data_IF_799975926340
#
_entry.id   IF_799975926340
#
_cell.length_a   1.000
_cell.length_b   1.000
_cell.length_c   1.000
_cell.angle_alpha   90.00
_cell.angle_beta   90.00
_cell.angle_gamma   90.00
#
_symmetry.space_group_name_H-M   'P 1'
#
loop_
_entity.id
_entity.type
_entity.pdbx_description
1 polymer ?
#
# COMPACT_ATOMS: atom_id res chain seq x y z
N UNK A 1 -7.59 18.54 9.57
CA UNK A 1 -8.73 18.64 9.44
C UNK A 1 -9.70 19.37 9.60
N UNK A 2 -9.26 20.61 10.82
CA UNK A 2 -10.07 21.86 10.13
C UNK A 2 -9.98 22.88 9.32
N UNK A 3 -9.20 22.72 8.65
CA UNK A 3 -8.76 23.19 7.46
C UNK A 3 -10.02 23.04 6.25
N UNK A 4 -10.10 21.76 5.92
CA UNK A 4 -10.82 20.97 5.06
C UNK A 4 -12.30 21.12 5.10
N UNK A 5 -12.78 20.97 6.25
CA UNK A 5 -14.48 21.26 6.91
C UNK A 5 -14.65 22.72 6.83
N UNK A 6 -13.37 23.58 6.53
CA UNK A 6 -13.78 24.70 6.66
C UNK A 6 -14.15 25.36 4.90
N UNK A 7 -13.36 24.64 3.89
CA UNK A 7 -13.39 24.94 2.42
C UNK A 7 -14.63 24.28 2.03
N UNK A 8 -15.33 23.17 2.47
CA UNK A 8 -16.19 22.48 2.31
C UNK A 8 -17.21 23.42 2.09
N UNK A 9 -17.61 24.06 3.19
CA UNK A 9 -18.72 25.02 3.89
C UNK A 9 -18.51 25.87 3.00
N UNK A 10 -17.72 26.56 1.86
CA UNK A 10 -17.36 27.40 1.19
C UNK A 10 -18.33 27.55 -0.31
N UNK A 11 -18.39 28.64 -0.71
CA UNK A 11 -19.39 28.78 -1.95
C UNK A 11 -18.62 28.43 -3.43
N UNK A 12 -16.85 28.19 -2.82
CA UNK A 12 -16.28 28.35 -4.08
C UNK A 12 -15.18 26.88 -4.25
N UNK A 13 -16.18 25.68 -5.14
CA UNK A 13 -16.02 24.25 -4.78
C UNK A 13 -15.01 23.72 -5.89
N UNK A 14 -14.45 25.04 -6.61
CA UNK A 14 -13.79 24.45 -7.90
C UNK A 14 -12.00 24.15 -7.33
N UNK A 15 -11.63 24.80 -6.39
CA UNK A 15 -10.42 24.54 -6.57
C UNK A 15 -10.04 24.14 -5.03
N UNK A 16 -10.55 23.47 -4.34
CA UNK A 16 -10.06 22.98 -3.00
C UNK A 16 -8.44 22.30 -3.45
N UNK A 17 -7.79 22.39 -2.63
CA UNK A 17 -6.26 21.74 -2.00
C UNK A 17 -6.50 20.55 -0.92
N UNK A 18 -6.75 19.67 -1.84
CA UNK A 18 -6.45 18.63 -0.35
C UNK A 18 -5.09 18.47 -0.16
N UNK A 19 -5.16 18.80 0.82
CA UNK A 19 -3.66 18.58 1.76
C UNK A 19 -3.71 17.31 2.77
N UNK A 20 -5.11 16.43 2.55
CA UNK A 20 -4.91 15.10 3.37
C UNK A 20 -4.43 13.90 2.74
N UNK A 21 -3.66 13.27 3.96
CA UNK A 21 -3.05 11.90 3.89
C UNK A 21 -3.68 10.98 3.20
N UNK A 22 -3.76 10.59 1.84
CA UNK A 22 -4.95 9.30 1.15
C UNK A 22 -4.07 7.99 1.75
N UNK A 23 -2.53 8.04 2.43
CA UNK A 23 -2.56 6.94 2.35
C UNK A 23 -0.60 6.70 3.15
N UNK A 24 -0.74 6.07 3.92
CA UNK A 24 0.80 5.92 4.67
C UNK A 24 1.35 4.53 4.34
N UNK A 25 2.32 4.65 3.59
CA UNK A 25 2.98 3.37 3.17
C UNK A 25 4.24 2.57 4.63
N UNK A 26 4.05 1.77 5.03
CA UNK A 26 4.30 1.43 6.53
C UNK A 26 5.05 0.52 6.32
N UNK A 27 6.73 0.73 6.25
CA UNK A 27 7.76 -0.32 6.34
C UNK A 27 8.50 -1.14 7.01
N UNK A 28 7.65 -2.19 7.29
CA UNK A 28 8.19 -3.24 8.22
C UNK A 28 9.57 -3.86 7.94
N UNK A 29 10.81 -3.73 8.79
CA UNK A 29 12.06 -4.00 8.45
C UNK A 29 12.33 -5.71 7.85
N UNK A 30 12.99 -6.01 7.12
CA UNK A 30 13.33 -7.11 6.98
C UNK A 30 13.74 -8.53 7.65
N UNK A 31 14.62 -7.83 8.63
CA UNK A 31 15.62 -8.56 9.65
C UNK A 31 14.40 -8.72 11.06
N UNK A 32 13.47 -10.01 10.67
CA UNK A 32 12.83 -9.71 12.26
C UNK A 32 11.54 -11.71 11.48
N UNK A 33 11.30 -11.81 12.59
CA UNK A 33 10.17 -12.89 12.70
C UNK A 33 9.02 -12.50 12.02
N UNK A 34 8.60 -10.78 12.61
CA UNK A 34 7.45 -10.68 12.06
C UNK A 34 7.02 -9.02 12.51
N UNK A 35 6.24 -8.93 13.16
CA UNK A 35 5.57 -7.48 13.35
C UNK A 35 5.84 -7.02 15.34
N UNK A 36 7.31 -6.23 15.15
CA UNK A 36 8.17 -6.08 16.16
C UNK A 36 6.58 -5.22 17.16
N UNK A 37 6.20 -4.97 18.88
CA UNK A 37 5.41 -4.47 19.95
C UNK A 37 5.30 -3.04 19.24
N UNK A 38 6.36 -2.17 19.07
CA UNK A 38 6.20 -1.29 18.64
C UNK A 38 5.28 -0.83 16.99
N UNK A 39 5.80 -1.58 16.27
CA UNK A 39 5.11 -1.51 15.00
C UNK A 39 3.46 -1.86 14.89
N UNK A 40 2.96 -3.21 15.97
CA UNK A 40 1.71 -2.88 16.23
C UNK A 40 1.19 -1.84 16.69
N UNK A 41 2.04 -1.33 17.73
CA UNK A 41 1.25 0.02 18.61
C UNK A 41 1.32 1.22 17.60
N UNK A 42 1.73 1.21 16.80
CA UNK A 42 2.22 2.53 15.88
C UNK A 42 1.09 2.01 14.36
N UNK A 43 1.16 0.74 14.10
CA UNK A 43 0.00 0.72 12.94
C UNK A 43 -1.44 0.74 13.80
N UNK A 44 -1.60 0.37 14.92
CA UNK A 44 -2.60 0.44 15.67
C UNK A 44 -3.48 2.28 15.52
N UNK A 45 -2.61 2.78 16.16
CA UNK A 45 -2.73 4.09 16.27
C UNK A 45 -3.08 5.01 14.49
N UNK A 46 -2.13 4.34 13.59
CA UNK A 46 -2.47 4.67 12.65
C UNK A 46 -3.68 4.44 11.72
N UNK A 47 -4.29 3.42 11.52
CA UNK A 47 -5.37 2.66 11.01
C UNK A 47 -6.48 3.45 11.40
N UNK A 48 -7.01 4.53 12.53
CA UNK A 48 -7.38 5.42 12.51
C UNK A 48 -7.94 6.21 11.83
N UNK A 49 -6.73 7.03 10.93
CA UNK A 49 -6.00 8.32 10.83
C UNK A 49 -5.96 8.22 9.30
N UNK A 50 -5.62 7.39 8.66
CA UNK A 50 -4.83 6.83 7.15
C UNK A 50 -5.08 5.58 6.73
N UNK A 51 -5.42 5.52 5.73
CA UNK A 51 -4.96 4.01 4.90
C UNK A 51 -3.80 3.46 4.97
N UNK A 52 -3.62 2.56 5.70
CA UNK A 52 -2.36 2.05 6.25
C UNK A 52 -1.51 0.57 5.14
N UNK A 53 -0.84 1.05 4.35
CA UNK A 53 -0.10 -0.28 3.56
C UNK A 53 1.28 -0.43 3.72
N UNK A 54 0.91 -1.78 4.41
CA UNK A 54 2.10 -2.32 4.85
C UNK A 54 3.42 -2.54 3.69
N UNK A 55 4.66 -2.37 3.46
CA UNK A 55 5.75 -3.37 2.65
C UNK A 55 6.77 -3.60 3.39
N UNK A 56 7.48 -4.82 3.00
CA UNK A 56 8.59 -5.37 3.97
C UNK A 56 9.44 -4.95 3.28
N UNK A 57 10.62 -4.21 3.69
CA UNK A 57 11.48 -3.15 3.06
C UNK A 57 12.77 -4.00 2.88
N UNK A 58 13.79 -3.69 1.96
CA UNK A 58 14.83 -4.44 1.46
C UNK A 58 14.65 -5.96 1.50
N UNK A 59 14.17 -6.27 0.43
CA UNK A 59 13.46 -7.91 0.26
C UNK A 59 15.06 -8.26 -0.52
N UNK A 60 15.76 -7.46 -1.34
CA UNK A 60 16.85 -7.62 -1.55
C UNK A 60 18.00 -8.32 -0.28
N UNK A 61 17.92 -8.70 0.91
CA UNK A 61 18.19 -8.97 2.13
C UNK A 61 17.50 -10.51 2.06
N UNK A 62 16.63 -10.68 1.68
CA UNK A 62 15.56 -11.90 1.94
C UNK A 62 15.70 -13.07 0.11
N UNK A 63 15.55 -14.07 0.99
CA UNK A 63 15.57 -15.44 -0.35
C UNK A 63 14.33 -15.23 -0.47
N UNK A 64 13.87 -15.70 -1.53
CA UNK A 64 12.59 -15.87 -1.84
C UNK A 64 11.47 -16.46 -0.86
N UNK A 65 12.14 -17.75 -0.27
CA UNK A 65 11.50 -18.46 0.51
C UNK A 65 11.09 -17.60 1.84
N UNK A 66 12.04 -17.04 2.57
CA UNK A 66 12.05 -16.12 3.61
C UNK A 66 11.22 -15.12 3.09
N UNK A 67 10.92 -14.61 2.04
CA UNK A 67 9.83 -13.40 1.67
C UNK A 67 8.70 -14.18 1.99
N UNK A 68 8.44 -15.55 1.41
CA UNK A 68 7.10 -15.61 1.76
C UNK A 68 7.02 -16.13 2.94
N UNK A 69 7.68 -16.75 4.24
CA UNK A 69 7.41 -17.02 5.13
C UNK A 69 7.06 -15.80 6.18
N UNK A 70 7.84 -14.21 5.50
CA UNK A 70 7.32 -13.29 6.37
C UNK A 70 6.14 -12.86 6.07
N UNK A 71 6.17 -12.73 4.89
CA UNK A 71 4.40 -12.21 4.16
C UNK A 71 3.25 -13.16 5.01
N UNK A 72 3.54 -14.36 5.36
CA UNK A 72 2.28 -15.30 5.84
C UNK A 72 2.33 -14.71 7.22
N UNK A 73 3.29 -15.17 8.06
CA UNK A 73 3.60 -14.59 9.13
C UNK A 73 2.94 -13.04 9.52
N UNK A 74 3.62 -11.94 8.44
CA UNK A 74 2.79 -10.80 8.80
C UNK A 74 1.23 -10.42 8.48
N UNK A 75 0.76 -11.38 7.61
CA UNK A 75 -0.65 -11.74 7.71
C UNK A 75 -1.67 -12.51 8.76
N UNK A 76 -1.00 -12.99 9.33
CA UNK A 76 -1.75 -13.60 10.22
C UNK A 76 -1.40 -12.47 11.90
N UNK A 77 -0.51 -12.06 11.93
CA UNK A 77 -0.06 -11.06 13.05
C UNK A 77 -0.79 -9.66 12.96
N UNK A 78 -1.09 -9.40 11.48
CA UNK A 78 -1.77 -8.12 11.41
C UNK A 78 -3.61 -9.05 11.61
N UNK A 79 -3.72 -9.93 11.41
CA UNK A 79 -5.88 -10.16 11.75
C UNK A 79 -5.12 -10.85 13.20
N UNK A 80 -4.56 -11.29 13.81
CA UNK A 80 -4.23 -11.61 15.06
C UNK A 80 -4.09 -10.21 15.86
N UNK A 81 -3.97 -9.17 15.94
CA UNK A 81 -3.96 -8.36 16.30
C UNK A 81 -4.50 -7.05 16.28
N UNK A 82 -5.78 -7.58 14.91
CA UNK A 82 -7.23 -6.57 14.47
C UNK A 82 -6.34 -5.33 13.81
N UNK A 83 -5.44 -5.35 13.31
CA UNK A 83 -5.00 -4.29 12.39
C UNK A 83 -5.73 -3.86 11.04
N UNK A 84 -6.28 -3.10 11.09
CA UNK A 84 -7.23 -2.44 9.82
C UNK A 84 -5.96 -1.99 8.53
N UNK A 85 -5.40 -2.60 7.89
CA UNK A 85 -4.78 -1.95 6.40
C UNK A 85 -5.61 -2.21 5.59
N UNK A 86 -4.85 -0.91 4.33
CA UNK A 86 -5.61 -0.87 3.19
C UNK A 86 -6.15 -1.93 2.17
N UNK A 87 -7.54 -2.24 2.66
CA UNK A 87 -8.10 -3.21 1.19
C UNK A 87 -8.21 -3.18 -0.18
N UNK A 88 -7.86 -3.70 -0.72
CA UNK A 88 -8.46 -2.93 -2.30
C UNK A 88 -9.87 -3.42 -2.30
N UNK A 89 -10.43 -2.53 -3.01
CA UNK A 89 -12.18 -2.39 -3.04
C UNK A 89 -12.27 -3.87 -4.18
N UNK A 90 -13.54 -4.51 -4.01
CA UNK A 90 -13.78 -5.56 -4.57
C UNK A 90 -14.37 -4.79 -6.23
N UNK A 91 -14.00 -6.04 -7.01
CA UNK A 91 -13.85 -5.48 -8.21
C UNK A 91 -15.33 -5.35 -8.97
N UNK A 92 -16.01 -4.85 -9.35
CA UNK A 92 -17.60 -4.77 -9.63
C UNK A 92 -17.74 -6.00 -10.64
N UNK A 93 -19.31 -6.97 -10.49
CA UNK A 93 -19.33 -7.97 -11.42
C UNK A 93 -19.41 -7.64 -12.80
N UNK A 94 -19.08 -6.82 -13.29
CA UNK A 94 -19.30 -6.24 -14.75
C UNK A 94 -17.83 -6.30 -15.01
N UNK A 95 -16.83 -6.52 -14.78
CA UNK A 95 -15.69 -6.53 -14.97
C UNK A 95 -15.17 -7.46 -15.95
N UNK A 96 -13.95 -7.37 -16.54
CA UNK A 96 -13.17 -8.30 -17.38
C UNK A 96 -12.52 -9.47 -16.53
N UNK A 97 -12.78 -10.84 -16.84
CA UNK A 97 -12.08 -11.62 -16.21
C UNK A 97 -11.06 -11.32 -16.30
N UNK A 98 -10.03 -10.82 -17.02
CA UNK A 98 -8.70 -10.10 -16.71
C UNK A 98 -8.38 -9.73 -15.53
N UNK A 99 -8.94 -8.45 -15.58
CA UNK A 99 -8.90 -7.91 -14.85
C UNK A 99 -9.01 -8.43 -12.83
N UNK A 100 -10.33 -8.79 -13.27
CA UNK A 100 -10.31 -9.00 -11.64
C UNK A 100 -9.19 -10.50 -11.16
N UNK A 101 -8.42 -11.34 -12.16
CA UNK A 101 -7.34 -12.09 -12.01
C UNK A 101 -6.40 -10.68 -11.85
N UNK A 102 -6.26 -10.19 -12.29
CA UNK A 102 -5.02 -9.21 -12.13
C UNK A 102 -5.29 -8.49 -10.20
N UNK A 103 -6.40 -8.23 -10.13
CA UNK A 103 -6.87 -7.67 -9.22
C UNK A 103 -6.93 -8.20 -7.79
N UNK A 104 -6.95 -9.81 -7.85
CA UNK A 104 -6.81 -11.12 -6.98
C UNK A 104 -5.15 -11.22 -6.90
N UNK A 105 -4.21 -11.28 -7.82
CA UNK A 105 -3.11 -11.10 -7.91
C UNK A 105 -3.02 -10.15 -6.67
N UNK A 106 -3.02 -8.94 -7.07
CA UNK A 106 -2.80 -7.66 -6.26
C UNK A 106 -3.44 -8.02 -4.72
N UNK A 107 -3.79 -8.23 -4.36
CA UNK A 107 -4.78 -8.60 -3.41
C UNK A 107 -3.83 -9.57 -2.24
N UNK A 108 -3.48 -10.69 -3.44
CA UNK A 108 -2.77 -12.12 -2.40
C UNK A 108 -0.97 -11.43 -2.77
N UNK A 109 -0.63 -10.69 -3.11
CA UNK A 109 0.27 -9.88 -3.23
C UNK A 109 0.89 -9.02 -1.46
N UNK A 110 0.01 -8.70 -1.44
CA UNK A 110 0.59 -7.59 -0.24
C UNK A 110 0.23 -8.57 1.33
N UNK A 111 0.62 -8.52 2.38
CA UNK A 111 2.43 -7.53 2.12
C UNK A 111 3.39 -7.40 0.87
N UNK A 112 3.66 -6.09 0.28
CA UNK A 112 4.41 -5.79 -0.69
C UNK A 112 6.17 -5.89 -0.53
N UNK A 113 7.12 -7.15 -1.01
CA UNK A 113 8.24 -6.46 -0.51
C UNK A 113 9.03 -5.63 -1.57
N UNK A 114 9.42 -4.89 -1.43
CA UNK A 114 10.09 -3.87 -2.12
C UNK A 114 11.77 -3.37 -2.17
N UNK A 115 11.86 -2.77 -3.00
CA UNK A 115 13.52 -2.91 -3.01
C UNK A 115 13.53 -1.23 -3.90
N UNK A 116 14.48 -0.71 -2.87
CA UNK A 116 14.63 0.82 -2.92
C UNK A 116 15.47 0.99 -3.85
N UNK A 117 16.05 1.48 -5.03
CA UNK A 117 17.17 1.62 -5.77
C UNK A 117 17.31 3.54 -5.84
N UNK A 118 18.25 4.06 -5.44
CA UNK A 118 18.31 6.10 -5.99
C UNK A 118 18.83 5.49 -7.15
N UNK A 119 19.13 4.63 -8.34
CA UNK A 119 19.74 4.38 -9.47
C UNK A 119 19.05 4.27 -10.64
N UNK A 120 19.07 4.66 -11.33
CA UNK A 120 18.68 4.19 -12.76
C UNK A 120 19.37 3.33 -13.27
N UNK A 121 19.13 2.03 -13.69
CA UNK A 121 19.57 0.70 -14.46
C UNK A 121 19.04 0.50 -15.62
N UNK A 122 19.35 0.93 -16.92
CA UNK A 122 18.91 0.45 -17.75
C UNK A 122 19.54 -1.10 -17.77
N UNK A 123 17.85 -1.69 -18.23
CA UNK A 123 18.50 -3.31 -18.34
C UNK A 123 17.53 -3.56 -19.67
N UNK A 124 17.89 -3.94 -20.75
CA UNK A 124 17.17 -4.37 -22.12
C UNK A 124 16.55 -3.14 -22.81
N UNK A 125 17.10 -1.92 -22.76
CA UNK A 125 16.22 -0.79 -22.99
C UNK A 125 15.13 -0.25 -22.59
N UNK A 126 14.74 -1.15 -21.49
CA UNK A 126 13.87 -0.36 -20.28
C UNK A 126 13.93 0.48 -19.55
N UNK A 127 13.72 1.41 -18.64
CA UNK A 127 13.96 1.68 -17.27
C UNK A 127 13.09 1.36 -16.22
N UNK A 128 13.36 0.25 -15.59
CA UNK A 128 12.68 -0.43 -14.57
C UNK A 128 12.52 0.38 -13.52
N UNK A 129 11.76 0.96 -12.90
CA UNK A 129 11.58 1.34 -11.30
C UNK A 129 10.62 0.11 -10.66
N UNK A 130 10.65 -0.44 -9.79
CA UNK A 130 9.41 -1.38 -9.21
C UNK A 130 8.73 -0.77 -8.36
N UNK A 131 9.36 0.57 -7.44
CA UNK A 131 8.47 1.42 -6.74
C UNK A 131 7.31 1.94 -7.64
N UNK A 132 8.25 2.67 -8.64
CA UNK A 132 7.28 3.15 -9.66
C UNK A 132 6.22 2.83 -10.26
N UNK A 133 6.51 1.38 -10.66
CA UNK A 133 5.38 0.62 -11.70
C UNK A 133 3.98 0.60 -10.15
N UNK A 134 4.11 0.02 -8.56
CA UNK A 134 3.91 0.17 -7.65
C UNK A 134 2.95 1.26 -7.25
N UNK A 135 3.21 2.29 -7.54
CA UNK A 135 2.80 3.61 -7.22
C UNK A 135 1.93 4.17 -7.86
N UNK A 136 1.97 3.93 -9.36
CA UNK A 136 1.51 4.49 -10.47
C UNK A 136 0.41 3.16 -10.55
N UNK A 137 0.23 2.62 -10.10
CA UNK A 137 -0.47 1.31 -9.97
C UNK A 137 -1.43 1.59 -9.27
N UNK A 138 -1.33 1.81 -8.03
CA UNK A 138 -2.01 2.77 -6.82
C UNK A 138 -2.60 3.83 -6.83
N UNK A 139 -1.72 5.03 -7.88
CA UNK A 139 -2.78 6.05 -7.93
C UNK A 139 -4.03 5.77 -8.82
N UNK A 140 -3.67 5.11 -10.81
CA UNK A 140 -4.44 4.96 -11.76
C UNK A 140 -5.80 4.18 -10.46
N UNK A 141 -5.37 3.20 -9.62
CA UNK A 141 -6.94 2.48 -9.16
C UNK A 141 -7.39 3.66 -7.67
N UNK A 142 -6.87 4.81 -7.32
CA UNK A 142 -7.64 5.78 -6.48
C UNK A 142 -8.13 6.48 -7.64
N UNK A 143 -8.22 6.62 -8.82
CA UNK A 143 -8.45 7.86 -9.49
C UNK A 143 -9.52 7.25 -10.12
N UNK A 144 -9.45 6.08 -10.65
CA UNK A 144 -11.06 5.37 -11.00
C UNK A 144 -11.97 5.23 -9.96
N UNK A 145 -11.45 5.30 -8.56
CA UNK A 145 -13.04 5.31 -7.90
C UNK A 145 -13.35 6.67 -7.45
N UNK A 146 -12.72 7.71 -7.66
CA UNK A 146 -13.19 9.15 -7.91
C UNK A 146 -13.95 9.29 -8.93
N UNK A 147 -14.55 8.76 -9.93
CA UNK A 147 -15.38 9.00 -10.84
C UNK A 147 -16.59 7.85 -11.38
#
# INVERSE_FOLDING_TARGET
MALYFRDESGLNRKNIQDNRVHCCLYFVPPFGHGLRPVDIGFMKALQEKVNVVPLIAKADCLTPQEVLRLKLRLREEIEKWGIKIYQFPDCDEDEDEDFKRQDKELKESSPFAVIGSNTVVEARGQRLRRMQQMLQKMQQQMHEQDL
#
